data_IF_468146144253
#
_entry.id   IF_468146144253
#
_cell.length_a   1.000
_cell.length_b   1.000
_cell.length_c   1.000
_cell.angle_alpha   90.00
_cell.angle_beta   90.00
_cell.angle_gamma   90.00
#
_symmetry.space_group_name_H-M   'P 1'
#
loop_
_entity.id
_entity.type
_entity.pdbx_description
1 polymer ?
#
# COMPACT_ATOMS: atom_id res chain seq x y z
N UNK A 1 28.95 -1.29 -46.56
CA UNK A 1 29.32 -1.51 -45.37
C UNK A 1 28.91 -0.38 -44.33
N UNK A 2 28.60 -0.55 -43.36
CA UNK A 2 28.24 1.13 -42.81
C UNK A 2 29.51 1.51 -41.96
N UNK A 3 29.43 3.07 -42.15
CA UNK A 3 30.88 3.84 -41.93
C UNK A 3 31.12 3.37 -40.38
N UNK A 4 32.12 3.96 -39.61
CA UNK A 4 32.28 3.65 -38.17
C UNK A 4 30.70 5.01 -37.74
N UNK A 5 30.81 6.18 -38.45
CA UNK A 5 29.74 7.40 -38.22
C UNK A 5 28.18 6.97 -37.95
N UNK A 6 28.19 6.35 -39.35
CA UNK A 6 26.81 5.75 -39.21
C UNK A 6 26.21 4.43 -37.98
N UNK A 7 27.45 3.94 -37.51
CA UNK A 7 27.25 2.85 -36.80
C UNK A 7 26.94 3.95 -35.33
N UNK A 8 27.76 5.24 -35.10
CA UNK A 8 27.82 5.69 -34.07
C UNK A 8 26.06 5.99 -33.96
N UNK A 9 25.99 6.96 -35.25
CA UNK A 9 24.41 7.58 -35.62
C UNK A 9 23.27 6.54 -34.67
N UNK A 10 23.30 5.46 -35.84
CA UNK A 10 22.05 4.63 -35.74
C UNK A 10 22.17 4.04 -34.13
N UNK A 11 23.57 3.95 -33.45
CA UNK A 11 23.44 3.72 -31.82
C UNK A 11 22.61 4.47 -30.96
N UNK A 12 23.25 5.90 -31.02
CA UNK A 12 22.72 6.80 -30.63
C UNK A 12 21.33 7.06 -30.42
N UNK A 13 20.51 6.91 -32.04
CA UNK A 13 19.12 7.33 -32.20
C UNK A 13 18.18 5.70 -31.29
N UNK A 14 19.03 5.06 -31.32
CA UNK A 14 18.87 3.72 -30.75
C UNK A 14 18.65 3.81 -29.39
N UNK A 15 19.68 4.13 -28.61
CA UNK A 15 19.63 4.78 -27.41
C UNK A 15 18.75 5.91 -26.95
N UNK A 16 18.92 6.89 -27.54
CA UNK A 16 17.65 7.53 -27.22
C UNK A 16 16.07 7.33 -27.79
N UNK A 17 15.75 6.55 -28.38
CA UNK A 17 14.40 6.08 -28.23
C UNK A 17 14.44 5.32 -27.36
N UNK A 18 15.06 4.46 -26.66
CA UNK A 18 14.65 3.30 -25.72
C UNK A 18 14.34 4.40 -24.32
N UNK A 19 15.45 5.54 -24.40
CA UNK A 19 15.60 5.85 -23.23
C UNK A 19 13.83 7.08 -23.54
N UNK A 20 13.55 7.51 -23.95
CA UNK A 20 12.36 8.47 -23.99
C UNK A 20 11.32 7.02 -24.47
N UNK A 21 11.85 5.94 -24.85
CA UNK A 21 10.29 5.03 -24.55
C UNK A 21 10.41 4.92 -23.30
N UNK A 22 11.64 4.65 -22.54
CA UNK A 22 10.76 4.09 -20.81
C UNK A 22 10.46 5.52 -20.08
N UNK A 23 10.93 6.40 -20.22
CA UNK A 23 10.39 7.80 -19.73
C UNK A 23 8.62 8.05 -19.72
N UNK A 24 8.48 7.42 -21.14
CA UNK A 24 7.15 7.96 -21.71
C UNK A 24 6.07 6.87 -20.89
N UNK A 25 6.60 5.70 -20.99
CA UNK A 25 5.64 5.06 -19.91
C UNK A 25 5.84 5.13 -18.29
N UNK A 26 6.92 5.66 -17.51
CA UNK A 26 7.34 5.70 -16.68
C UNK A 26 6.58 7.04 -16.01
N UNK A 27 6.39 8.24 -16.91
CA UNK A 27 5.34 9.26 -17.15
C UNK A 27 3.89 9.01 -16.81
N UNK A 28 3.95 8.14 -17.63
CA UNK A 28 2.25 7.32 -18.25
C UNK A 28 1.48 6.43 -16.89
N UNK A 29 2.82 6.05 -16.14
CA UNK A 29 2.37 5.06 -15.31
C UNK A 29 2.10 6.14 -14.01
N UNK A 30 2.52 7.32 -13.62
CA UNK A 30 3.01 7.67 -12.46
C UNK A 30 1.91 8.47 -12.76
N UNK A 31 1.42 8.95 -14.02
CA UNK A 31 0.12 9.76 -14.18
C UNK A 31 -0.87 9.21 -13.74
N UNK A 32 -1.00 7.93 -14.16
CA UNK A 32 -2.52 6.79 -14.06
C UNK A 32 -2.26 6.73 -12.58
N UNK A 33 -1.55 6.25 -11.40
CA UNK A 33 -1.09 6.40 -9.88
C UNK A 33 -2.07 7.44 -9.58
N UNK A 34 -1.21 8.83 -10.05
CA UNK A 34 -1.94 9.93 -10.02
C UNK A 34 -3.53 10.56 -9.97
N UNK A 35 -4.55 9.91 -11.12
CA UNK A 35 -5.19 10.17 -11.59
C UNK A 35 -6.30 9.44 -10.76
N UNK A 36 -6.20 8.03 -9.96
CA UNK A 36 -6.78 7.58 -9.15
C UNK A 36 -7.06 8.43 -7.84
N UNK A 37 -6.52 9.06 -7.52
CA UNK A 37 -6.43 10.01 -6.34
C UNK A 37 -7.52 11.78 -6.49
N UNK A 38 -6.79 11.93 -7.70
CA UNK A 38 -7.69 13.33 -8.26
C UNK A 38 -8.88 12.98 -8.51
N UNK A 39 -9.48 11.29 -8.81
CA UNK A 39 -10.67 10.82 -9.29
C UNK A 39 -11.57 10.74 -7.49
N UNK A 40 -10.64 10.29 -6.83
CA UNK A 40 -11.06 9.82 -5.09
C UNK A 40 -10.48 10.45 -3.68
N UNK A 41 -10.43 11.62 -4.03
CA UNK A 41 -9.90 12.52 -2.75
C UNK A 41 -10.25 11.98 -1.34
N UNK A 42 -11.60 11.62 -1.28
CA UNK A 42 -11.55 10.97 0.23
C UNK A 42 -11.57 9.34 0.32
N UNK A 43 -11.01 8.90 -0.39
CA UNK A 43 -10.79 7.58 -0.55
C UNK A 43 -10.00 6.98 0.59
N UNK A 44 -9.56 7.76 1.64
CA UNK A 44 -8.37 7.71 2.74
C UNK A 44 -9.60 8.04 4.22
N UNK A 45 -10.89 8.40 3.54
CA UNK A 45 -11.20 9.51 5.18
C UNK A 45 -12.23 8.56 5.69
N UNK A 46 -12.51 7.35 5.57
CA UNK A 46 -12.89 6.03 6.42
C UNK A 46 -11.84 5.58 7.26
N UNK A 47 -10.81 5.69 6.61
CA UNK A 47 -9.41 5.09 7.32
C UNK A 47 -9.61 6.42 8.48
N UNK A 48 -9.46 7.26 8.43
CA UNK A 48 -9.38 8.16 9.51
C UNK A 48 -10.56 8.53 10.41
N UNK A 49 -11.58 8.09 9.85
CA UNK A 49 -12.50 8.43 10.50
C UNK A 49 -12.79 6.86 11.64
N UNK A 50 -12.42 5.77 11.05
CA UNK A 50 -12.36 4.65 12.01
C UNK A 50 -11.26 4.47 13.13
N UNK A 51 -10.08 5.17 12.43
CA UNK A 51 -9.16 4.67 13.68
C UNK A 51 -8.86 5.91 14.46
N UNK A 52 -10.02 7.01 14.42
CA UNK A 52 -10.17 7.74 15.41
C UNK A 52 -11.16 7.10 16.57
N UNK A 53 -12.22 6.55 15.97
CA UNK A 53 -13.38 6.24 16.63
C UNK A 53 -12.20 4.92 17.43
N UNK A 54 -11.42 3.94 16.88
CA UNK A 54 -10.89 2.79 17.88
C UNK A 54 -10.13 3.31 18.36
N UNK A 55 -9.37 4.59 18.27
CA UNK A 55 -8.82 5.80 19.79
C UNK A 55 -9.56 6.14 20.98
N UNK A 56 -10.72 6.59 20.16
CA UNK A 56 -11.74 6.72 21.67
C UNK A 56 -12.27 5.69 22.14
N UNK A 57 -12.49 4.73 21.96
CA UNK A 57 -13.01 3.38 22.20
C UNK A 57 -12.01 2.44 22.95
N UNK A 58 -10.58 2.81 22.53
CA UNK A 58 -9.33 1.50 23.03
C UNK A 58 -9.17 1.46 24.90
N UNK A 59 -9.40 2.66 25.61
CA UNK A 59 -9.50 2.71 26.98
C UNK A 59 -10.72 1.44 27.68
N UNK A 60 -11.65 1.69 27.24
CA UNK A 60 -13.16 1.10 27.74
C UNK A 60 -13.64 -0.05 26.77
N UNK A 61 -12.76 -0.24 25.53
CA UNK A 61 -13.29 -1.45 24.78
C UNK A 61 -11.90 -2.09 24.14
N UNK A 62 -11.24 -2.57 24.50
CA UNK A 62 -9.67 -3.21 23.54
C UNK A 62 -10.58 -4.61 22.51
N UNK A 63 -11.31 -4.72 22.87
CA UNK A 63 -12.42 -5.66 21.73
C UNK A 63 -12.69 -4.87 20.99
N UNK A 64 -13.18 -3.71 20.94
CA UNK A 64 -13.96 -3.17 19.67
C UNK A 64 -12.82 -2.37 19.30
N UNK A 65 -11.42 -1.61 20.12
CA UNK A 65 -10.26 -1.36 19.30
C UNK A 65 -9.83 -1.90 18.43
N UNK A 66 -9.16 -3.48 18.70
CA UNK A 66 -9.07 -4.57 18.28
C UNK A 66 -9.26 -4.24 17.04
N UNK A 67 -10.84 -4.47 16.84
CA UNK A 67 -11.68 -4.59 15.35
C UNK A 67 -11.46 -3.44 15.05
N UNK A 68 -11.29 -2.65 14.93
CA UNK A 68 -11.86 -0.83 14.31
C UNK A 68 -9.92 -0.83 14.27
N UNK A 69 -9.53 -0.62 14.55
CA UNK A 69 -7.74 -0.55 14.45
C UNK A 69 -7.42 -1.49 13.51
N UNK A 70 -7.62 -2.90 13.21
CA UNK A 70 -7.43 -3.89 12.15
C UNK A 70 -8.01 -3.81 11.47
N UNK A 71 -9.60 -2.95 11.40
CA UNK A 71 -10.00 -2.92 9.98
C UNK A 71 -9.77 -1.35 9.38
N UNK A 72 -8.85 -0.26 10.05
CA UNK A 72 -8.09 0.41 9.27
C UNK A 72 -6.93 -0.11 8.71
N UNK A 73 -6.35 -0.97 8.78
CA UNK A 73 -4.82 -1.36 8.79
C UNK A 73 -5.25 -2.19 7.76
N UNK A 74 -6.53 -2.96 7.09
CA UNK A 74 -7.10 -3.46 6.03
C UNK A 74 -7.35 -2.71 4.75
N UNK A 75 -8.27 -1.88 5.25
CA UNK A 75 -8.74 -1.29 4.54
C UNK A 75 -7.88 0.34 4.10
N UNK A 76 -6.59 0.32 4.54
CA UNK A 76 -5.62 1.34 3.90
C UNK A 76 -4.95 0.77 3.04
N UNK A 77 -4.66 -0.69 3.75
CA UNK A 77 -3.62 -1.68 2.31
C UNK A 77 -4.56 -2.15 1.11
N UNK A 78 -5.55 -2.34 1.18
CA UNK A 78 -6.56 -2.71 0.31
C UNK A 78 -6.98 -1.55 -0.01
N UNK A 79 -7.47 -0.63 -0.08
CA UNK A 79 -8.04 0.40 -1.12
C UNK A 79 -7.66 1.63 -0.96
N UNK A 80 -7.05 1.99 0.16
CA UNK A 80 -6.38 3.37 -0.05
C UNK A 80 -4.82 2.65 -0.98
N UNK A 81 -3.95 2.09 -1.31
CA UNK A 81 -2.97 2.05 -0.94
C UNK A 81 -3.22 0.98 -3.07
N UNK A 82 -3.79 -0.52 -2.64
CA UNK A 82 -3.18 -1.50 -3.30
C UNK A 82 -4.31 -1.09 -4.71
N UNK A 83 -5.54 -0.96 -4.40
CA UNK A 83 -6.40 -0.60 -5.32
C UNK A 83 -5.87 0.81 -6.50
N UNK A 84 -5.52 1.89 -5.89
CA UNK A 84 -5.04 2.76 -6.43
C UNK A 84 -3.70 2.50 -7.59
N UNK A 85 -3.22 1.16 -7.19
CA UNK A 85 -1.96 1.11 -7.57
C UNK A 85 -2.19 -0.17 -9.30
N UNK A 86 -3.42 -1.00 -8.68
CA UNK A 86 -3.94 -2.09 -9.60
C UNK A 86 -4.30 -1.04 -10.80
N UNK A 87 -5.15 0.27 -10.23
CA UNK A 87 -6.08 1.17 -11.24
C UNK A 87 -4.58 1.56 -12.25
N UNK A 88 -3.70 2.18 -11.55
CA UNK A 88 -2.64 2.81 -12.29
C UNK A 88 -1.67 1.62 -13.05
N UNK A 89 -1.28 0.80 -13.00
CA UNK A 89 -0.12 -0.18 -13.05
C UNK A 89 -1.00 -1.89 -13.86
N UNK A 90 -2.04 -1.31 -14.50
CA UNK A 90 -2.79 -2.67 -15.15
C UNK A 90 -2.57 -2.39 -16.35
N UNK A 91 -1.80 -1.78 -16.97
CA UNK A 91 -0.66 -2.26 -18.21
C UNK A 91 0.29 -2.41 -18.05
N UNK A 92 1.25 -2.76 -16.71
CA UNK A 92 2.48 -2.97 -17.09
C UNK A 92 2.13 -4.93 -16.92
N UNK A 93 2.92 -5.60 -17.90
CA UNK A 93 2.75 -6.55 -18.02
C UNK A 93 3.24 -7.34 -16.65
N UNK A 94 4.49 -7.21 -15.95
CA UNK A 94 4.11 -7.91 -14.87
C UNK A 94 3.05 -7.93 -13.58
N UNK A 95 2.55 -6.40 -13.52
CA UNK A 95 1.86 -6.25 -12.49
C UNK A 95 0.29 -7.21 -13.29
N UNK A 96 0.22 -6.92 -14.81
CA UNK A 96 -1.30 -7.33 -15.06
C UNK A 96 -1.15 -9.08 -14.47
N UNK A 97 0.03 -9.59 -14.65
CA UNK A 97 -0.03 -10.98 -14.75
C UNK A 97 -0.29 -11.10 -12.93
N UNK A 98 0.73 -10.21 -12.08
CA UNK A 98 -0.11 -10.95 -10.68
C UNK A 98 -1.46 -10.46 -10.58
N UNK A 99 -2.16 -9.40 -10.95
CA UNK A 99 -3.30 -9.10 -10.81
C UNK A 99 -4.31 -10.60 -11.30
N UNK A 100 -3.61 -10.74 -12.54
CA UNK A 100 -4.52 -11.90 -13.59
C UNK A 100 -4.97 -13.29 -12.25
N UNK A 101 -3.69 -13.51 -11.82
CA UNK A 101 -3.17 -14.39 -10.32
C UNK A 101 -4.11 -14.19 -9.25
N UNK A 102 -4.36 -13.11 -9.00
CA UNK A 102 -4.92 -12.87 -8.07
C UNK A 102 -6.03 -12.88 -8.02
N UNK A 103 -7.06 -12.83 -9.31
CA UNK A 103 -8.33 -12.72 -9.83
C UNK A 103 -8.80 -14.22 -10.01
N UNK A 104 -7.59 -15.27 -10.34
CA UNK A 104 -8.18 -16.52 -10.69
C UNK A 104 -7.99 -17.45 -9.47
N UNK A 105 -7.04 -16.76 -8.41
CA UNK A 105 -7.19 -17.74 -7.50
C UNK A 105 -7.34 -17.15 -6.26
N UNK A 106 -8.43 -17.79 -5.64
CA UNK A 106 -9.17 -17.70 -4.26
C UNK A 106 -8.20 -17.78 -2.80
N UNK A 107 -7.10 -16.74 -2.46
CA UNK A 107 -6.33 -16.52 -1.28
C UNK A 107 -5.76 -15.39 -1.24
N UNK A 108 -5.88 -15.44 0.48
CA UNK A 108 -6.14 -14.45 1.13
C UNK A 108 -4.79 -12.89 0.35
N UNK A 109 -4.40 -12.49 2.18
CA UNK A 109 -3.30 -11.27 2.46
C UNK A 109 -2.15 -11.60 1.83
N UNK A 110 -1.38 -12.68 1.72
CA UNK A 110 -0.74 -13.18 1.33
C UNK A 110 0.03 -12.74 -0.06
N UNK A 111 -0.68 -12.92 -1.36
CA UNK A 111 -0.42 -12.51 -2.66
C UNK A 111 -0.60 -11.12 -2.42
N UNK A 112 -1.69 -10.65 -1.72
CA UNK A 112 -1.27 -8.90 -1.38
C UNK A 112 0.40 -8.63 -1.48
N UNK A 113 1.04 -9.12 -0.48
CA UNK A 113 2.54 -8.73 0.12
C UNK A 113 3.16 -8.78 -0.94
N UNK A 114 2.97 -9.80 -1.80
CA UNK A 114 4.04 -9.50 -3.19
C UNK A 114 3.40 -8.88 -4.24
N UNK A 115 2.42 -8.35 -4.68
CA UNK A 115 1.96 -7.12 -5.43
C UNK A 115 2.23 -5.83 -4.43
N UNK A 116 2.24 -5.32 -3.06
CA UNK A 116 2.42 -4.06 -2.39
C UNK A 116 3.44 -4.04 -2.56
N UNK A 117 4.76 -4.77 -1.84
CA UNK A 117 6.11 -5.16 -2.35
C UNK A 117 6.96 -4.35 -3.21
N UNK A 118 6.33 -5.17 -4.30
CA UNK A 118 6.74 -4.79 -5.88
C UNK A 118 6.24 -3.01 -6.17
N UNK A 119 4.97 -2.59 -5.42
CA UNK A 119 4.55 -1.17 -5.72
C UNK A 119 5.79 -0.56 -5.10
N UNK A 120 6.04 -0.63 -3.65
CA UNK A 120 6.58 0.26 -2.60
C UNK A 120 7.87 0.38 -3.34
N UNK A 121 8.15 -0.60 -3.55
CA UNK A 121 9.97 -1.05 -4.35
C UNK A 121 9.92 0.18 -5.52
N UNK A 122 8.77 0.30 -5.95
CA UNK A 122 9.04 1.39 -7.51
C UNK A 122 8.42 2.55 -6.83
N UNK A 123 7.57 3.27 -6.26
CA UNK A 123 6.98 4.49 -5.54
C UNK A 123 7.38 4.72 -4.32
N UNK A 124 7.47 4.07 -3.52
CA UNK A 124 7.72 4.33 -1.92
C UNK A 124 9.34 4.43 -1.62
N UNK A 125 10.03 5.09 -0.61
CA UNK A 125 11.05 4.87 -0.01
C UNK A 125 11.27 3.98 1.17
N UNK A 126 10.27 3.40 1.67
CA UNK A 126 10.06 2.60 2.70
C UNK A 126 10.08 0.80 2.30
N UNK A 127 11.27 -0.19 2.65
CA UNK A 127 11.22 -1.75 2.38
C UNK A 127 9.59 -2.05 3.67
N UNK A 128 8.85 -2.00 2.81
CA UNK A 128 7.84 -2.97 3.34
C UNK A 128 7.86 -4.31 3.93
N UNK A 129 8.88 -5.21 2.81
CA UNK A 129 9.23 -6.50 3.29
C UNK A 129 9.70 -6.62 4.39
N UNK A 130 10.97 -5.83 4.56
CA UNK A 130 11.97 -5.99 5.66
C UNK A 130 10.97 -5.10 7.04
N UNK A 131 10.40 -3.79 6.90
CA UNK A 131 10.12 -2.70 7.91
C UNK A 131 9.37 -3.49 9.00
N UNK A 132 10.07 -2.70 10.35
CA UNK A 132 9.58 -2.98 11.57
C UNK A 132 9.72 -1.74 12.56
N UNK A 133 8.65 -1.69 12.90
CA UNK A 133 8.14 -1.05 14.04
C UNK A 133 9.28 -0.52 15.03
N UNK A 134 9.99 1.16 15.25
CA UNK A 134 11.14 1.14 16.71
C UNK A 134 10.76 0.49 17.49
N UNK A 135 11.54 -0.50 17.92
CA UNK A 135 11.05 -1.22 19.27
C UNK A 135 10.91 -2.41 18.86
N UNK A 136 10.17 -2.98 18.19
CA UNK A 136 9.35 -4.03 17.89
C UNK A 136 10.45 -4.86 17.39
N UNK A 137 10.20 -6.36 17.26
CA UNK A 137 10.67 -7.57 17.48
C UNK A 137 10.69 -8.41 15.89
N UNK A 138 9.16 -8.08 15.43
CA UNK A 138 8.88 -8.89 14.44
C UNK A 138 8.89 -7.97 13.38
N UNK A 139 8.70 -8.75 11.96
CA UNK A 139 8.57 -7.58 10.74
C UNK A 139 6.55 -7.24 10.89
N UNK A 140 6.57 -6.18 9.85
CA UNK A 140 4.92 -5.40 10.02
C UNK A 140 4.02 -6.80 9.42
N UNK A 141 4.36 -7.17 8.74
CA UNK A 141 3.42 -8.52 8.66
C UNK A 141 3.33 -9.61 9.16
N UNK A 142 4.48 -9.76 9.63
CA UNK A 142 4.22 -10.88 11.13
C UNK A 142 3.09 -10.07 12.22
N UNK A 143 3.51 -8.75 12.10
CA UNK A 143 2.66 -8.37 13.18
C UNK A 143 1.00 -8.39 12.39
N UNK A 144 0.15 -7.68 11.83
CA UNK A 144 -0.48 -7.99 10.87
C UNK A 144 -1.17 -9.33 10.71
N UNK A 145 -0.44 -10.43 11.04
CA UNK A 145 -0.94 -11.59 10.71
C UNK A 145 -1.70 -11.59 12.06
N UNK A 146 -0.51 -11.57 12.93
CA UNK A 146 -0.70 -11.43 14.84
C UNK A 146 -2.02 -11.28 14.91
N UNK A 147 -2.51 -9.95 14.89
CA UNK A 147 -3.93 -8.85 14.92
C UNK A 147 -5.30 -9.67 14.47
N UNK A 148 -4.59 -9.89 12.70
CA UNK A 148 -5.63 -10.43 12.04
C UNK A 148 -6.45 -11.97 12.75
N UNK A 149 -5.38 -12.99 12.92
CA UNK A 149 -5.83 -13.70 13.99
C UNK A 149 -6.68 -13.63 15.40
N UNK A 150 -6.28 -12.69 15.99
CA UNK A 150 -7.05 -12.02 16.98
C UNK A 150 -7.73 -11.52 17.00
N UNK A 151 -8.09 -10.76 15.64
CA UNK A 151 -9.29 -10.09 15.21
C UNK A 151 -9.94 -11.29 14.82
N UNK A 152 -9.47 -12.07 14.28
CA UNK A 152 -10.92 -13.49 13.86
C UNK A 152 -11.34 -14.40 15.26
N UNK A 153 -10.78 -14.42 16.02
CA UNK A 153 -11.37 -14.95 17.23
C UNK A 153 -12.08 -13.82 18.27
N UNK A 154 -12.29 -13.49 17.99
CA UNK A 154 -13.14 -11.71 18.32
C UNK A 154 -14.52 -12.13 17.62
N UNK A 155 -13.98 -11.84 16.39
CA UNK A 155 -15.44 -11.51 15.20
C UNK A 155 -16.54 -12.68 14.72
N UNK A 156 -15.59 -14.31 15.01
CA UNK A 156 -15.95 -15.25 15.04
C UNK A 156 -16.40 -16.02 15.94
N UNK A 157 -15.84 -16.02 16.71
CA UNK A 157 -16.24 -16.77 18.11
C UNK A 157 -16.59 -16.03 19.16
N UNK A 158 -16.85 -14.75 19.54
CA UNK A 158 -16.72 -13.70 20.53
C UNK A 158 -16.05 -13.86 21.42
N UNK A 159 -14.88 -14.07 21.29
CA UNK A 159 -13.77 -14.02 22.27
C UNK A 159 -13.46 -12.36 22.32
N UNK A 160 -13.19 -11.98 24.23
CA UNK A 160 -12.43 -10.98 24.10
C UNK A 160 -11.33 -10.60 23.58
N UNK A 161 -10.88 -9.57 23.55
CA UNK A 161 -8.96 -9.34 22.94
C UNK A 161 -8.22 -9.08 24.08
N UNK A 162 -7.08 -9.64 23.87
CA UNK A 162 -6.30 -9.25 24.82
C UNK A 162 -6.06 -7.57 24.58
N UNK A 163 -5.65 -6.68 25.67
CA UNK A 163 -5.47 -5.52 25.63
C UNK A 163 -4.27 -5.02 24.81
N UNK A 164 -3.01 -6.13 25.06
CA UNK A 164 -1.65 -5.87 24.12
C UNK A 164 -1.92 -6.03 22.42
N UNK A 165 -3.10 -7.11 22.74
CA UNK A 165 -3.58 -6.88 20.80
C UNK A 165 -4.00 -5.57 20.20
N UNK A 166 -4.69 -4.65 21.22
CA UNK A 166 -5.53 -3.71 20.30
C UNK A 166 -4.28 -2.67 20.48
N UNK A 167 -3.84 -2.41 21.69
CA UNK A 167 -2.23 -1.51 21.30
C UNK A 167 -1.76 -2.02 20.21
N UNK A 168 -1.43 -2.79 20.04
CA UNK A 168 -0.21 -3.38 18.19
C UNK A 168 -1.25 -3.32 17.38
N UNK A 169 -2.63 -3.32 17.50
CA UNK A 169 -2.87 -3.26 16.23
C UNK A 169 -3.02 -1.32 15.80
N UNK A 170 -2.90 -0.83 17.23
CA UNK A 170 -3.04 0.67 17.10
C UNK A 170 -2.03 1.10 16.45
N UNK A 171 -0.48 0.35 16.89
CA UNK A 171 1.16 0.69 16.85
C UNK A 171 0.98 0.95 15.16
N UNK A 172 0.24 -0.82 14.49
CA UNK A 172 0.44 -0.79 12.72
C UNK A 172 -0.30 -0.18 12.33
N UNK A 173 -1.16 0.21 12.78
CA UNK A 173 -2.43 0.73 12.13
C UNK A 173 -1.62 2.67 11.79
N UNK A 174 -1.28 2.84 12.96
CA UNK A 174 -0.27 4.29 12.62
C UNK A 174 0.81 4.03 11.82
N UNK A 175 1.78 2.92 11.83
CA UNK A 175 2.72 2.78 10.98
C UNK A 175 2.30 2.80 9.79
N UNK A 176 1.24 2.14 9.37
CA UNK A 176 0.60 1.95 8.40
C UNK A 176 -0.03 3.54 7.07
N UNK A 177 -0.71 3.56 8.32
CA UNK A 177 -1.19 5.40 7.39
C UNK A 177 0.10 6.22 7.50
N UNK A 178 0.90 6.12 8.41
CA UNK A 178 1.98 7.65 8.40
C UNK A 178 3.26 7.30 7.65
N UNK A 179 3.74 5.71 7.94
CA UNK A 179 4.95 5.71 7.53
C UNK A 179 4.85 4.88 5.93
N UNK A 180 3.81 4.42 5.86
CA UNK A 180 3.68 3.36 4.25
C UNK A 180 2.49 4.99 3.50
N UNK A 181 1.36 5.06 3.50
CA UNK A 181 0.37 6.07 2.70
C UNK A 181 0.63 7.05 2.34
N UNK A 182 1.41 7.62 3.62
CA UNK A 182 1.52 9.07 3.91
C UNK A 182 3.27 9.02 2.69
N UNK A 183 3.88 8.35 2.93
CA UNK A 183 5.11 8.21 1.70
C UNK A 183 4.68 7.89 0.40
N UNK A 184 4.26 7.01 -0.06
CA UNK A 184 3.15 7.17 -1.31
C UNK A 184 3.02 8.18 -1.74
N UNK A 185 2.16 8.21 -0.85
CA UNK A 185 1.66 10.21 -1.02
C UNK A 185 1.96 11.00 -1.67
N UNK A 186 3.14 11.40 -0.83
CA UNK A 186 4.18 12.05 -1.25
C UNK A 186 5.09 12.05 -2.29
N UNK A 187 5.27 10.97 -2.41
CA UNK A 187 6.54 10.24 -3.91
C UNK A 187 5.38 10.59 -4.94
N UNK A 188 3.79 10.50 -4.90
CA UNK A 188 3.13 10.73 -5.76
C UNK A 188 2.74 12.33 -6.06
N UNK A 189 3.39 12.82 -4.99
CA UNK A 189 3.20 14.54 -5.26
C UNK A 189 1.78 15.07 -4.53
N UNK A 190 1.16 14.51 -3.70
CA UNK A 190 -0.28 14.34 -3.05
C UNK A 190 0.07 14.70 -1.33
N UNK A 191 -0.44 15.61 -1.15
CA UNK A 191 -0.51 15.27 0.63
C UNK A 191 -1.75 15.23 0.95
N UNK A 192 -1.87 14.45 2.34
CA UNK A 192 -2.88 13.76 3.27
C UNK A 192 -2.92 14.47 4.38
N UNK A 193 -4.51 15.05 3.87
CA UNK A 193 -4.56 16.04 5.22
C UNK A 193 -4.90 15.11 6.65
N UNK A 194 -5.79 16.23 7.57
CA UNK A 194 -5.77 15.59 9.23
C UNK A 194 -7.01 14.47 9.02
N UNK A 195 -8.12 14.58 8.18
CA UNK A 195 -9.32 13.89 8.15
C UNK A 195 -9.35 12.80 7.05
N UNK A 196 -7.90 12.24 6.32
CA UNK A 196 -7.80 11.65 5.22
C UNK A 196 -8.05 11.75 4.13
N UNK A 197 -8.37 13.50 4.06
CA UNK A 197 -8.63 14.29 2.55
C UNK A 197 -7.04 14.24 1.32
N UNK A 198 -6.94 13.50 0.11
CA UNK A 198 -5.89 14.00 -0.43
C UNK A 198 -6.09 14.68 -0.91
N UNK A 199 -4.82 15.65 -1.37
CA UNK A 199 -4.97 16.97 -2.34
C UNK A 199 -3.38 17.26 -3.14
#
# INVERSE_FOLDING_TARGET
MMTPDEIAEDNWLYEMHESISIEAIEGFTSGRLCSYYQKYPSVAENVFSIYREAKSVAEMSPTAALLLFTAAIEVTLKSTVLKPVIYGLVHNESVADLISDLAVKNNGLDRFKEVLSAVMSQYGTVDFKNYKISGHTKNIWEEIDLVQKARNLVAHRAEPANPEMAVLAQEIATAIIIDFLQDVLNNLGFELDRNGKIT
#
